data_IF_403001653296
#
_entry.id   IF_403001653296
#
_cell.length_a   1.000
_cell.length_b   1.000
_cell.length_c   1.000
_cell.angle_alpha   90.00
_cell.angle_beta   90.00
_cell.angle_gamma   90.00
#
_symmetry.space_group_name_H-M   'P 1'
#
loop_
_entity.id
_entity.type
_entity.pdbx_description
1 polymer ?
#
# COMPACT_ATOMS: atom_id res chain seq x y z
N UNK A 1 -20.06 55.38 48.01
CA UNK A 1 -20.09 54.49 47.23
C UNK A 1 -19.87 54.12 45.94
N UNK A 2 -18.76 53.12 45.52
CA UNK A 2 -18.67 52.11 44.16
C UNK A 2 -17.83 51.88 43.90
N UNK A 3 -17.36 50.55 44.27
CA UNK A 3 -16.98 49.46 43.86
C UNK A 3 -15.47 49.33 42.80
N UNK A 4 -14.66 48.89 43.41
CA UNK A 4 -13.60 48.32 42.78
C UNK A 4 -13.73 46.90 41.64
N UNK A 5 -13.61 46.76 40.90
CA UNK A 5 -13.86 45.79 39.40
C UNK A 5 -12.08 45.11 39.57
N UNK A 6 -12.11 44.40 40.50
CA UNK A 6 -10.82 42.98 40.10
C UNK A 6 -11.28 42.34 38.87
N UNK A 7 -10.41 42.19 37.80
CA UNK A 7 -10.71 41.30 36.45
C UNK A 7 -9.64 39.96 36.64
N UNK A 8 -10.46 39.37 37.45
CA UNK A 8 -9.16 37.82 37.69
C UNK A 8 -9.16 37.46 36.54
N UNK A 9 -8.14 36.88 35.92
CA UNK A 9 -8.03 36.37 34.73
C UNK A 9 -7.92 34.50 35.30
N UNK A 10 -8.66 33.51 35.03
CA UNK A 10 -7.96 32.34 35.20
C UNK A 10 -7.48 31.85 34.05
N UNK A 11 -6.32 31.53 34.15
CA UNK A 11 -5.94 30.75 33.47
C UNK A 11 -5.89 28.97 33.41
N UNK A 12 -7.21 28.14 32.81
CA UNK A 12 -7.43 27.12 32.75
C UNK A 12 -6.41 26.41 31.91
N UNK A 13 -5.23 25.69 32.54
CA UNK A 13 -4.51 25.48 31.70
C UNK A 13 -5.06 23.78 31.44
N UNK A 14 -5.76 23.66 30.82
CA UNK A 14 -6.06 22.57 29.92
C UNK A 14 -4.93 21.54 29.41
N UNK A 15 -5.28 20.00 30.36
CA UNK A 15 -4.30 19.07 29.81
C UNK A 15 -4.55 18.78 28.47
N UNK A 16 -3.45 19.06 27.73
CA UNK A 16 -3.54 18.33 26.40
C UNK A 16 -3.08 17.01 26.19
N UNK A 17 -3.53 16.14 26.68
CA UNK A 17 -3.79 14.58 26.23
C UNK A 17 -3.35 14.47 24.89
N UNK A 18 -2.09 14.17 24.82
CA UNK A 18 -1.67 13.31 23.04
C UNK A 18 -1.88 11.74 23.71
N UNK A 19 -2.65 11.37 22.65
CA UNK A 19 -3.38 10.35 22.72
C UNK A 19 -2.31 9.65 22.19
N UNK A 20 -1.69 8.43 22.29
CA UNK A 20 -0.64 7.39 21.91
C UNK A 20 -0.91 7.12 20.52
N UNK A 21 -0.59 6.99 19.72
CA UNK A 21 -1.37 6.90 18.16
C UNK A 21 -1.86 5.26 18.23
N UNK A 22 -2.84 5.10 17.98
CA UNK A 22 -3.28 3.98 18.18
C UNK A 22 -2.60 3.14 16.91
N UNK A 23 -1.99 2.05 17.35
CA UNK A 23 -1.31 1.02 16.39
C UNK A 23 -2.59 -0.09 16.18
N UNK A 24 -2.91 0.47 14.24
CA UNK A 24 -3.83 -0.22 14.38
C UNK A 24 -3.22 -1.57 13.90
N UNK A 25 -3.76 -2.82 14.42
CA UNK A 25 -3.68 -4.25 14.27
C UNK A 25 -3.89 -4.62 13.26
N UNK A 26 -3.85 -4.61 12.16
CA UNK A 26 -4.42 -5.57 11.23
C UNK A 26 -4.73 -6.97 11.42
N UNK A 27 -6.22 -7.50 11.81
CA UNK A 27 -5.76 -8.74 11.66
C UNK A 27 -5.76 -9.51 10.26
N UNK A 28 -4.82 -10.16 10.07
CA UNK A 28 -4.17 -11.03 8.64
C UNK A 28 -5.16 -11.78 8.28
N UNK A 29 -6.69 -10.89 7.30
CA UNK A 29 -7.29 -12.07 6.93
C UNK A 29 -6.50 -12.76 5.60
N UNK A 30 -6.63 -14.22 5.54
CA UNK A 30 -5.78 -14.51 4.66
C UNK A 30 -6.48 -14.28 3.35
N UNK A 31 -7.79 -13.93 2.77
CA UNK A 31 -8.58 -14.23 1.98
C UNK A 31 -8.49 -12.83 1.05
N UNK A 32 -7.93 -11.62 2.47
CA UNK A 32 -8.00 -10.06 1.54
C UNK A 32 -6.90 -9.57 0.50
N UNK A 33 -6.85 -9.25 -0.20
CA UNK A 33 -6.67 -8.24 -1.17
C UNK A 33 -6.34 -6.81 -0.82
N UNK A 34 -4.91 -5.63 0.17
CA UNK A 34 -5.24 -4.79 0.23
C UNK A 34 -3.82 -4.04 0.15
N UNK A 35 -3.84 -2.71 0.08
CA UNK A 35 -2.43 -1.67 -0.29
C UNK A 35 -2.86 -0.80 1.18
N UNK A 36 -1.70 -0.92 1.37
CA UNK A 36 -1.37 0.25 2.38
C UNK A 36 -0.27 1.03 2.76
N UNK A 37 -0.11 2.10 3.17
CA UNK A 37 1.16 2.91 3.44
C UNK A 37 1.64 3.17 4.55
N UNK A 38 3.12 2.43 4.64
CA UNK A 38 3.75 2.13 6.09
C UNK A 38 4.04 3.94 6.22
N UNK A 39 2.93 4.37 8.05
CA UNK A 39 3.45 5.35 8.61
C UNK A 39 2.48 6.51 8.00
N UNK A 40 1.62 6.26 7.05
CA UNK A 40 0.55 7.15 7.44
C UNK A 40 -0.68 6.67 6.68
N UNK A 41 -1.76 7.36 6.79
CA UNK A 41 -3.12 7.20 6.87
C UNK A 41 -3.81 7.91 5.20
N UNK A 42 -2.67 8.43 5.01
CA UNK A 42 -3.37 9.00 3.38
C UNK A 42 -3.10 8.02 1.94
N UNK A 43 -4.34 8.34 0.98
CA UNK A 43 -3.76 7.71 -0.38
C UNK A 43 -3.16 8.28 -1.31
N UNK A 44 -1.94 9.27 -1.15
CA UNK A 44 -0.97 9.55 -1.52
C UNK A 44 0.16 9.14 -1.40
N UNK A 45 1.25 8.93 -2.66
CA UNK A 45 2.44 8.57 -2.66
C UNK A 45 3.35 9.81 -2.47
N UNK A 46 3.53 10.60 -1.21
CA UNK A 46 4.57 11.42 -1.71
C UNK A 46 5.96 11.40 -2.02
N UNK A 47 6.75 11.79 -2.22
CA UNK A 47 7.95 11.87 -2.68
C UNK A 47 9.11 12.00 -2.03
N UNK A 48 9.76 11.07 -1.67
CA UNK A 48 11.15 11.69 -0.45
C UNK A 48 10.38 11.29 0.48
N UNK A 49 9.03 10.76 1.11
CA UNK A 49 8.47 10.21 2.72
C UNK A 49 8.86 8.72 2.24
N UNK A 50 8.88 8.12 3.27
CA UNK A 50 8.63 7.10 3.95
C UNK A 50 7.96 6.53 3.60
N UNK A 51 6.61 6.78 2.95
CA UNK A 51 5.30 6.47 2.46
C UNK A 51 5.58 5.20 1.22
N UNK A 52 5.87 3.88 2.00
CA UNK A 52 5.85 3.24 0.65
C UNK A 52 4.30 2.46 0.82
N UNK A 53 4.35 2.32 -0.55
CA UNK A 53 2.82 1.87 -0.58
C UNK A 53 2.97 0.51 -0.52
N UNK A 54 2.55 -0.84 -0.44
CA UNK A 54 2.27 -2.16 -0.08
C UNK A 54 1.23 -3.08 -0.49
N UNK A 55 1.46 -3.60 -1.48
CA UNK A 55 0.16 -4.64 -1.68
C UNK A 55 0.83 -6.30 -1.18
N UNK A 56 -0.32 -6.35 -0.73
CA UNK A 56 -0.72 -7.81 0.64
C UNK A 56 -1.43 -8.70 -0.74
N UNK A 57 -0.96 -9.98 -1.56
CA UNK A 57 -1.78 -10.67 -2.26
C UNK A 57 -1.46 -12.48 -1.16
N UNK A 58 -2.34 -12.61 -0.86
CA UNK A 58 -2.39 -13.72 0.11
C UNK A 58 -1.63 -14.93 -0.86
N UNK A 59 -0.99 -15.77 -0.46
CA UNK A 59 -0.37 -16.92 -0.86
C UNK A 59 -1.59 -17.39 -1.93
N UNK A 60 -3.17 -17.98 -1.09
CA UNK A 60 -3.55 -18.93 -2.09
C UNK A 60 -4.42 -18.02 -3.39
N UNK A 61 -4.34 -17.18 -3.27
CA UNK A 61 -5.19 -16.07 -4.69
C UNK A 61 -3.93 -15.63 -5.46
N UNK A 62 -2.07 -15.88 -5.16
CA UNK A 62 -1.43 -15.17 -6.19
C UNK A 62 -1.08 -15.67 -7.48
N UNK A 63 -1.68 -16.92 -7.08
CA UNK A 63 -1.80 -17.90 -8.57
C UNK A 63 -2.94 -17.74 -10.07
N UNK A 64 -3.83 -16.90 -8.86
CA UNK A 64 -4.90 -16.55 -9.54
C UNK A 64 -5.14 -15.22 -10.10
N UNK A 65 -4.04 -14.48 -9.72
CA UNK A 65 -4.08 -12.90 -10.04
C UNK A 65 -3.23 -12.47 -10.94
N UNK A 66 -3.22 -11.61 -11.81
CA UNK A 66 -2.50 -10.69 -12.26
C UNK A 66 -2.21 -9.15 -11.81
N UNK A 67 -1.39 -8.36 -11.53
CA UNK A 67 -1.61 -7.04 -11.36
C UNK A 67 -1.02 -6.18 -12.38
N UNK A 68 -2.06 -5.09 -12.71
CA UNK A 68 -1.74 -4.05 -13.58
C UNK A 68 -1.45 -2.92 -12.88
N UNK A 69 -0.36 -2.28 -13.35
CA UNK A 69 -0.08 -0.76 -12.70
C UNK A 69 0.01 0.01 -13.87
N UNK A 70 -0.25 1.13 -13.93
CA UNK A 70 0.44 2.10 -14.55
C UNK A 70 1.42 3.34 -14.12
N UNK A 71 2.24 4.02 -14.56
CA UNK A 71 3.12 5.34 -14.22
C UNK A 71 3.17 4.69 -12.14
N UNK A 72 3.89 2.96 -12.41
CA UNK A 72 4.13 2.48 -11.20
C UNK A 72 4.95 0.76 -11.37
N UNK A 73 6.01 0.51 -10.78
CA UNK A 73 6.11 -1.00 -10.63
C UNK A 73 5.67 -1.39 -9.59
N UNK A 74 5.95 -3.06 -9.57
CA UNK A 74 5.77 -4.08 -8.32
C UNK A 74 7.53 -4.07 -7.91
N UNK A 75 7.95 -4.40 -7.35
CA UNK A 75 9.23 -4.83 -6.58
C UNK A 75 8.92 -5.61 -5.54
N UNK A 76 9.33 -7.08 -5.86
CA UNK A 76 9.40 -7.77 -4.83
C UNK A 76 9.94 -7.23 -2.99
N UNK A 77 9.47 -7.72 -2.47
CA UNK A 77 10.34 -7.71 -0.63
C UNK A 77 11.59 -9.11 -0.06
N UNK A 78 11.97 -8.18 1.00
CA UNK A 78 12.29 -9.64 1.59
C UNK A 78 10.89 -10.49 2.39
N UNK A 79 9.76 -9.86 2.18
CA UNK A 79 8.36 -10.54 2.49
C UNK A 79 7.88 -11.24 1.67
N UNK A 80 8.09 -12.38 1.50
CA UNK A 80 7.04 -13.20 -0.47
C UNK A 80 5.39 -12.37 0.10
N UNK A 81 4.86 -12.15 1.01
CA UNK A 81 3.67 -12.05 1.04
C UNK A 81 3.50 -10.54 0.86
N UNK A 82 4.55 -9.63 0.48
CA UNK A 82 4.69 -7.99 0.44
C UNK A 82 4.80 -7.76 -0.95
N UNK A 83 4.72 -7.08 -1.63
CA UNK A 83 5.36 -6.41 -3.14
C UNK A 83 5.05 -4.91 -2.54
N UNK A 84 6.26 -3.93 -2.66
CA UNK A 84 6.49 -2.80 -2.53
C UNK A 84 6.12 -2.06 -4.29
N UNK A 85 4.90 -1.00 -4.07
CA UNK A 85 4.99 -0.43 -5.71
C UNK A 85 5.86 1.09 -5.32
N UNK A 86 6.36 0.97 -6.44
CA UNK A 86 7.24 1.87 -6.97
C UNK A 86 6.75 3.13 -7.72
N UNK A 87 6.82 4.37 -8.00
CA UNK A 87 6.39 5.06 -8.44
C UNK A 87 7.62 5.33 -9.34
N UNK A 88 6.69 5.14 -11.03
CA UNK A 88 7.56 4.81 -12.25
C UNK A 88 6.72 5.85 -13.61
N UNK A 89 6.43 6.92 -13.36
CA UNK A 89 5.57 7.53 -14.30
C UNK A 89 6.26 6.82 -15.97
N UNK A 90 5.48 7.20 -17.15
CA UNK A 90 5.10 7.16 -18.68
C UNK A 90 5.21 5.75 -18.85
N UNK A 91 4.58 4.53 -17.77
CA UNK A 91 5.09 2.70 -18.32
C UNK A 91 3.95 1.88 -17.93
N UNK A 92 3.46 1.47 -17.99
CA UNK A 92 2.40 0.38 -17.69
C UNK A 92 3.08 -1.17 -17.81
N UNK A 93 2.98 -1.33 -16.34
CA UNK A 93 3.54 -3.08 -16.03
C UNK A 93 2.59 -4.00 -15.45
N UNK A 94 2.82 -5.32 -16.49
CA UNK A 94 1.96 -6.26 -15.75
C UNK A 94 2.58 -7.28 -14.47
N UNK A 95 2.54 -7.67 -13.95
CA UNK A 95 3.00 -8.64 -12.50
C UNK A 95 2.55 -10.06 -12.53
N UNK A 96 3.09 -10.70 -12.24
CA UNK A 96 2.59 -12.15 -11.77
C UNK A 96 3.38 -12.77 -10.75
N UNK A 97 2.46 -13.70 -10.05
CA UNK A 97 3.52 -14.16 -8.92
C UNK A 97 3.82 -16.09 -9.58
N UNK A 98 4.85 -16.24 -9.44
CA UNK A 98 5.27 -17.32 -9.63
C UNK A 98 5.91 -18.20 -8.67
N UNK A 99 5.89 -19.36 -8.31
CA UNK A 99 5.76 -20.26 -7.47
C UNK A 99 7.47 -21.04 -7.65
N UNK A 100 8.29 -20.81 -6.72
CA UNK A 100 9.54 -21.20 -6.77
C UNK A 100 9.25 -22.58 -5.57
N UNK A 101 9.89 -23.78 -5.35
CA UNK A 101 10.14 -24.90 -4.31
C UNK A 101 11.55 -24.57 -3.93
N UNK A 102 11.67 -24.06 -3.22
CA UNK A 102 13.34 -24.29 -2.25
C UNK A 102 13.22 -25.71 -1.06
N UNK A 103 14.51 -26.16 -0.90
CA UNK A 103 14.97 -27.14 0.10
C UNK A 103 14.89 -26.75 1.05
N UNK A 104 14.23 -26.96 2.16
CA UNK A 104 13.82 -27.01 3.78
C UNK A 104 13.70 -27.78 4.70
N UNK A 105 14.24 -27.88 5.71
CA UNK A 105 14.54 -28.80 6.96
C UNK A 105 13.81 -29.83 6.87
N UNK A 106 12.43 -29.17 6.83
CA UNK A 106 11.31 -30.26 6.47
C UNK A 106 10.80 -30.57 5.39
N UNK A 107 11.42 -30.35 4.08
CA UNK A 107 11.31 -30.94 3.04
C UNK A 107 11.68 -29.47 1.91
N UNK A 108 10.48 -29.34 1.24
CA UNK A 108 10.20 -28.36 0.20
C UNK A 108 9.27 -27.03 0.50
N UNK A 109 10.14 -25.75 0.38
CA UNK A 109 9.20 -24.82 1.05
C UNK A 109 8.71 -23.90 -0.09
N UNK A 110 7.20 -23.74 -0.07
CA UNK A 110 6.77 -22.77 -1.54
C UNK A 110 7.58 -20.96 -0.96
N UNK A 111 7.90 -20.36 -2.31
CA UNK A 111 8.92 -19.21 -2.22
C UNK A 111 7.87 -18.54 -3.58
N UNK A 112 7.15 -17.02 -2.95
CA UNK A 112 7.08 -16.72 -4.46
C UNK A 112 7.70 -15.33 -4.75
N UNK A 113 7.96 -15.90 -6.03
CA UNK A 113 8.82 -15.16 -6.86
C UNK A 113 7.93 -13.70 -7.76
N UNK A 114 8.54 -12.78 -7.70
CA UNK A 114 7.17 -11.64 -8.44
C UNK A 114 7.79 -11.30 -9.96
N UNK A 115 7.22 -11.63 -10.83
CA UNK A 115 7.43 -11.03 -12.46
C UNK A 115 6.95 -10.10 -12.79
N UNK A 116 7.49 -8.53 -13.54
CA UNK A 116 7.17 -7.75 -14.11
C UNK A 116 7.48 -7.07 -15.64
N UNK A 117 6.68 -7.35 -16.27
CA UNK A 117 7.05 -7.04 -17.90
C UNK A 117 6.76 -5.76 -17.77
N UNK A 118 6.80 -5.42 -19.06
CA UNK A 118 6.61 -3.92 -19.62
C UNK A 118 5.48 -3.84 -20.74
N UNK A 119 4.01 -3.38 -20.31
CA UNK A 119 2.99 -3.23 -20.87
C UNK A 119 3.04 -2.48 -21.26
N UNK A 120 4.02 -1.81 -22.27
CA UNK A 120 3.21 -0.32 -22.93
C UNK A 120 3.62 0.92 -22.24
N UNK A 121 3.24 2.32 -23.14
CA UNK A 121 3.46 3.45 -22.30
C UNK A 121 2.07 3.22 -21.21
N UNK A 122 2.24 4.54 -20.61
CA UNK A 122 0.85 4.95 -19.91
C UNK A 122 0.02 5.41 -20.32
N UNK A 123 -1.27 5.25 -20.08
CA UNK A 123 -2.67 6.17 -20.59
C UNK A 123 -3.26 7.16 -19.88
N UNK A 124 -2.45 7.54 -18.33
CA UNK A 124 -2.44 8.10 -17.18
C UNK A 124 -1.82 9.26 -17.36
N UNK A 125 -2.59 10.30 -16.61
CA UNK A 125 -1.35 11.34 -16.24
C UNK A 125 -0.53 11.01 -15.21
N UNK A 126 1.12 11.41 -15.08
CA UNK A 126 1.90 11.23 -14.61
C UNK A 126 1.97 11.22 -12.89
N UNK A 127 1.08 11.99 -12.54
CA UNK A 127 0.61 12.22 -11.35
C UNK A 127 -0.42 11.16 -10.58
N UNK A 128 -0.99 10.14 -11.83
CA UNK A 128 -1.73 8.85 -10.97
C UNK A 128 -0.88 7.76 -11.37
N UNK A 129 -1.04 7.17 -10.55
CA UNK A 129 -0.61 5.76 -10.61
C UNK A 129 -1.97 5.03 -10.29
N UNK A 130 -1.96 4.32 -11.26
CA UNK A 130 -3.50 3.11 -11.49
C UNK A 130 -2.64 1.97 -11.01
N UNK A 131 -3.84 0.88 -10.61
CA UNK A 131 -3.19 -0.68 -9.87
C UNK A 131 -4.76 -1.34 -10.05
N UNK A 132 -4.45 -2.28 -10.66
CA UNK A 132 -5.48 -3.08 -11.29
C UNK A 132 -5.45 -4.31 -10.79
N UNK A 133 -6.44 -5.47 -10.40
CA UNK A 133 -5.92 -6.73 -10.18
C UNK A 133 -6.92 -7.49 -11.04
N UNK A 134 -6.62 -8.27 -11.65
CA UNK A 134 -7.45 -8.93 -12.66
C UNK A 134 -7.55 -10.44 -12.09
N UNK A 135 -8.60 -11.21 -11.90
CA UNK A 135 -8.68 -12.18 -11.68
C UNK A 135 -8.15 -13.24 -13.20
N UNK A 136 -7.47 -14.40 -13.53
CA UNK A 136 -6.40 -15.01 -14.68
C UNK A 136 -8.19 -16.00 -15.44
N UNK A 137 -9.11 -16.41 -14.32
CA UNK A 137 -9.91 -17.00 -14.63
C UNK A 137 -11.06 -16.34 -14.98
N UNK A 138 -11.12 -15.57 -15.27
CA UNK A 138 -12.79 -14.58 -15.57
C UNK A 138 -12.28 -13.76 -16.47
N UNK A 139 -11.51 -13.30 -16.38
CA UNK A 139 -10.13 -11.77 -17.29
C UNK A 139 -11.07 -10.89 -16.78
N UNK A 140 -11.67 -10.89 -15.39
CA UNK A 140 -11.88 -9.60 -14.94
C UNK A 140 -11.22 -8.80 -13.89
N UNK A 141 -11.61 -6.97 -13.72
CA UNK A 141 -11.19 -6.60 -12.61
C UNK A 141 -11.77 -6.74 -11.19
N UNK A 142 -11.23 -7.14 -10.27
CA UNK A 142 -11.58 -7.95 -9.11
C UNK A 142 -11.34 -6.36 -8.46
N UNK A 143 -10.12 -5.94 -8.45
CA UNK A 143 -9.77 -4.30 -7.72
C UNK A 143 -9.67 -3.39 -8.49
N UNK A 144 -9.58 -2.27 -8.11
CA UNK A 144 -9.17 -1.02 -9.60
C UNK A 144 -8.75 -0.12 -7.96
N UNK A 145 -7.31 0.81 -8.25
CA UNK A 145 -7.23 1.85 -7.58
C UNK A 145 -6.79 2.66 -7.54
N UNK A 146 -6.59 4.10 -7.76
CA UNK A 146 -6.03 5.12 -8.50
C UNK A 146 -5.06 5.69 -7.02
N UNK A 147 -4.11 6.23 -7.20
CA UNK A 147 -3.34 6.85 -5.98
C UNK A 147 -2.83 7.83 -6.93
N UNK A 148 -2.73 8.86 -5.62
CA UNK A 148 -2.02 10.33 -6.57
C UNK A 148 -1.15 10.62 -5.99
N UNK A 149 0.54 11.00 -6.84
CA UNK A 149 1.72 11.18 -6.93
C UNK A 149 1.88 12.86 -6.34
N UNK A 150 2.59 13.11 -5.47
CA UNK A 150 2.32 14.39 -4.89
C UNK A 150 4.18 14.08 -4.66
N UNK A 151 4.72 15.46 -5.42
CA UNK A 151 5.96 15.88 -5.21
C UNK A 151 6.25 16.45 -4.20
#
# INVERSE_FOLDING_TARGET
MRSVFYFLIIFISGNIYSQTPAKIKFQKNSNLIYFFNKGNSTDSVVKNSTNVFYLVVPDSLKKYVTVYVENGKLLKTSNDSLVKLNYMPGLKYESQFVINEMPDTKGFKKVFGLISLIDGPSSYQKNRILVKIINKKEEKVVIENIFFYRE
#
